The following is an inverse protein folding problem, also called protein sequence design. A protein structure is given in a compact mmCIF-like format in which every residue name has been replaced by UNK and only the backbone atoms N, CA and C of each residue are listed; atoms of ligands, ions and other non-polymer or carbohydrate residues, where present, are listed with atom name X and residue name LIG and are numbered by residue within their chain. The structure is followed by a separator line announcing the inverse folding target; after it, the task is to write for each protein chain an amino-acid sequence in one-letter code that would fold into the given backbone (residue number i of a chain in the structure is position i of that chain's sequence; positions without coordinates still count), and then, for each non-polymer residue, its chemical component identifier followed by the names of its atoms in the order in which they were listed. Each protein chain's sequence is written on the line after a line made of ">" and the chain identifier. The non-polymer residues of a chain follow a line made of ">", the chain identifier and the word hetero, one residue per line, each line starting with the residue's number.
data_IF_283120181550
#
_entry.id   IF_283120181550
#
_cell.length_a   1.000
_cell.length_b   1.000
_cell.length_c   1.000
_cell.angle_alpha   90.00
_cell.angle_beta   90.00
_cell.angle_gamma   90.00
#
_symmetry.space_group_name_H-M   'P 1'
#
loop_
_entity.id
_entity.type
_entity.pdbx_description
1 polymer ?
#
# COMPACT_ATOMS: atom_id res chain seq x y z
N UNK A 1 -1.55 -26.09 43.15
CA UNK A 1 -0.98 -25.45 43.07
C UNK A 1 -0.24 -25.21 41.34
N UNK A 2 -0.93 -24.81 40.58
CA UNK A 2 -0.69 -24.91 38.81
C UNK A 2 0.24 -23.61 38.81
N UNK A 3 1.72 -24.12 38.69
CA UNK A 3 2.43 -23.02 38.17
C UNK A 3 2.75 -23.04 36.98
N UNK A 4 1.83 -21.57 36.75
CA UNK A 4 1.92 -20.78 35.64
C UNK A 4 2.60 -20.80 35.07
N UNK A 5 3.58 -21.67 33.62
CA UNK A 5 4.59 -21.39 33.28
C UNK A 5 4.54 -19.92 32.13
N UNK A 6 5.36 -19.12 32.55
CA UNK A 6 5.36 -17.38 31.88
C UNK A 6 5.88 -18.00 30.34
N UNK A 7 5.22 -17.85 29.71
CA UNK A 7 5.36 -18.13 28.19
C UNK A 7 6.85 -17.07 27.77
N UNK A 8 7.76 -17.74 27.33
CA UNK A 8 9.21 -16.84 27.19
C UNK A 8 8.87 -16.38 26.03
N UNK A 9 8.62 -15.09 26.37
CA UNK A 9 8.70 -13.76 25.15
C UNK A 9 9.74 -13.16 25.19
N UNK A 10 10.67 -12.84 23.78
CA UNK A 10 11.53 -12.44 23.90
C UNK A 10 11.08 -10.56 23.71
N UNK A 11 10.57 -10.35 23.35
CA UNK A 11 9.31 -9.12 23.64
C UNK A 11 8.97 -8.54 24.67
N UNK A 12 8.60 -9.68 25.63
CA UNK A 12 7.71 -9.44 27.45
C UNK A 12 8.07 -7.79 28.05
N UNK A 13 9.21 -7.85 27.36
CA UNK A 13 9.96 -6.27 28.58
C UNK A 13 9.60 -5.53 27.39
N UNK A 14 9.23 -5.32 25.86
CA UNK A 14 9.32 -4.35 25.21
C UNK A 14 8.94 -2.57 26.07
N UNK A 15 9.32 -1.99 25.75
CA UNK A 15 8.98 -0.39 26.67
C UNK A 15 8.82 0.11 25.58
N UNK A 16 7.76 1.67 25.70
CA UNK A 16 7.50 2.74 25.05
C UNK A 16 8.19 4.13 25.72
N UNK A 17 8.82 4.78 24.68
CA UNK A 17 9.55 6.24 25.48
C UNK A 17 9.39 6.72 24.55
N UNK A 18 8.47 8.24 24.91
CA UNK A 18 8.53 9.70 24.43
C UNK A 18 9.50 10.18 24.37
N UNK A 19 9.90 10.94 23.05
CA UNK A 19 11.24 11.56 22.81
C UNK A 19 10.73 12.98 23.79
N UNK A 20 11.91 13.76 23.50
CA UNK A 20 11.60 14.86 24.17
C UNK A 20 11.65 16.20 23.06
N UNK A 21 11.12 16.96 23.90
CA UNK A 21 9.95 17.88 23.25
C UNK A 21 11.01 18.63 22.24
N UNK A 22 12.67 18.91 22.25
CA UNK A 22 13.40 19.14 21.54
C UNK A 22 13.18 18.13 20.22
N UNK A 23 12.93 17.48 20.18
CA UNK A 23 13.33 16.32 19.06
C UNK A 23 12.16 15.92 18.72
N UNK A 24 10.74 16.75 19.01
CA UNK A 24 8.99 16.43 18.62
C UNK A 24 9.12 17.27 17.35
N UNK A 25 7.85 17.61 16.49
CA UNK A 25 7.56 18.65 15.80
C UNK A 25 6.67 19.74 16.26
N UNK A 26 6.95 20.68 16.42
CA UNK A 26 6.00 21.44 17.08
C UNK A 26 5.17 22.44 16.12
N UNK A 27 4.23 23.07 16.45
CA UNK A 27 3.35 24.43 15.85
C UNK A 27 2.61 23.82 14.50
N UNK A 28 2.36 22.50 14.54
CA UNK A 28 2.04 21.83 13.05
C UNK A 28 0.78 21.69 13.16
N UNK A 29 -0.68 22.25 12.44
CA UNK A 29 -1.90 22.22 12.11
C UNK A 29 -2.35 20.94 12.00
N UNK A 30 -2.56 19.82 12.80
CA UNK A 30 -2.75 18.66 12.24
C UNK A 30 -4.43 18.50 11.87
N UNK A 31 -4.59 17.94 10.82
CA UNK A 31 -5.86 18.19 10.02
C UNK A 31 -6.92 17.54 10.97
N UNK A 32 -8.58 18.24 10.79
CA UNK A 32 -9.48 17.82 11.80
C UNK A 32 -10.31 16.85 11.32
N UNK A 33 -10.80 16.70 9.84
CA UNK A 33 -11.34 15.46 8.66
C UNK A 33 -11.54 14.55 9.75
N UNK A 34 -13.07 14.04 9.97
CA UNK A 34 -12.78 13.18 10.11
C UNK A 34 -13.25 12.09 9.53
N UNK A 35 -11.91 11.46 9.19
CA UNK A 35 -11.30 10.26 8.55
C UNK A 35 -10.62 9.37 9.63
N UNK A 36 -10.46 7.98 9.18
CA UNK A 36 -10.16 6.85 10.27
C UNK A 36 -8.68 6.44 9.55
N UNK A 37 -8.16 7.34 8.62
CA UNK A 37 -6.59 6.94 8.31
C UNK A 37 -5.46 7.85 9.19
N UNK A 38 -4.27 7.08 9.04
CA UNK A 38 -3.34 7.63 10.13
C UNK A 38 -2.93 9.01 10.31
N UNK A 39 -3.60 9.44 9.08
CA UNK A 39 -2.85 11.13 8.53
C UNK A 39 -1.29 11.07 8.87
N UNK A 40 -0.20 10.26 9.17
CA UNK A 40 0.71 10.61 8.90
C UNK A 40 1.87 9.36 8.29
N UNK A 41 2.65 9.53 7.35
CA UNK A 41 3.04 8.73 6.85
C UNK A 41 4.57 9.15 7.36
N UNK A 42 5.52 7.92 7.51
CA UNK A 42 6.93 8.54 7.39
C UNK A 42 7.81 7.44 7.06
N UNK A 43 8.74 7.42 6.39
CA UNK A 43 9.88 6.75 6.39
C UNK A 43 11.58 7.36 6.42
N UNK A 44 12.45 6.35 6.00
CA UNK A 44 13.39 6.70 6.94
C UNK A 44 14.24 8.30 6.68
N UNK A 45 13.69 9.15 5.31
CA UNK A 45 14.03 10.34 5.82
C UNK A 45 13.03 11.50 5.57
N UNK A 46 12.02 11.42 5.65
CA UNK A 46 10.75 12.15 5.86
C UNK A 46 9.77 11.87 6.60
N UNK A 47 9.37 12.58 7.17
CA UNK A 47 7.90 12.61 8.35
C UNK A 47 7.04 13.59 7.08
N UNK A 48 5.59 12.89 6.63
CA UNK A 48 4.88 13.23 6.06
C UNK A 48 3.34 13.83 7.22
N UNK A 49 2.64 14.67 7.31
CA UNK A 49 1.76 14.85 8.08
C UNK A 49 0.42 15.64 7.05
N UNK A 50 -1.04 15.30 7.56
CA UNK A 50 -1.77 16.14 6.81
C UNK A 50 -2.30 17.12 7.67
N UNK A 51 -2.42 18.53 7.28
CA UNK A 51 -2.80 19.19 7.79
C UNK A 51 -3.81 19.88 7.41
N UNK A 52 -4.25 21.17 8.48
CA UNK A 52 -5.58 21.69 7.59
C UNK A 52 -5.00 23.15 6.72
N UNK A 53 -5.83 22.84 5.54
CA UNK A 53 -5.58 23.77 4.88
C UNK A 53 -6.80 24.59 4.74
N UNK A 54 -6.75 25.89 4.47
CA UNK A 54 -7.69 27.22 4.01
C UNK A 54 -8.81 27.51 3.00
N UNK A 55 -8.19 26.26 2.00
CA UNK A 55 -8.86 26.10 1.12
C UNK A 55 -7.71 25.47 -0.50
N UNK A 56 -8.64 23.94 -0.46
CA UNK A 56 -8.10 22.78 -1.12
C UNK A 56 -7.69 21.96 0.13
N UNK A 57 -6.52 20.95 -0.32
CA UNK A 57 -6.08 19.79 0.49
C UNK A 57 -4.30 20.12 0.56
N UNK A 58 -3.59 19.66 1.76
CA UNK A 58 -2.68 20.07 1.80
C UNK A 58 -1.90 18.72 2.83
N UNK A 59 -0.42 18.39 2.53
CA UNK A 59 -0.11 18.00 3.60
C UNK A 59 1.73 18.65 4.04
N UNK A 60 1.79 18.41 5.46
CA UNK A 60 3.32 18.68 5.65
C UNK A 60 4.66 17.60 5.51
N UNK A 61 5.62 17.66 4.78
CA UNK A 61 6.55 17.10 4.81
C UNK A 61 7.96 17.54 5.18
N UNK A 62 8.39 17.16 6.11
CA UNK A 62 9.66 17.46 7.02
C UNK A 62 11.06 16.26 6.79
N UNK A 63 11.93 16.75 6.60
CA UNK A 63 13.24 15.89 6.73
C UNK A 63 13.28 15.69 8.37
N UNK A 64 13.47 14.37 8.54
CA UNK A 64 13.31 13.97 10.06
C UNK A 64 14.56 14.66 11.12
N UNK A 65 15.24 14.91 10.26
CA UNK A 65 16.42 15.87 11.38
C UNK A 65 16.13 17.48 11.69
N UNK A 66 14.62 17.89 11.36
CA UNK A 66 14.04 19.36 11.32
C UNK A 66 12.90 19.10 12.61
N UNK A 67 13.49 18.59 13.62
CA UNK A 67 12.72 18.64 14.48
C UNK A 67 12.67 20.26 15.79
N UNK A 68 11.71 20.36 16.56
CA UNK A 68 11.50 21.72 17.40
C UNK A 68 10.64 22.48 16.50
N UNK A 69 10.06 23.71 16.81
CA UNK A 69 9.12 24.47 16.21
C UNK A 69 9.43 24.53 14.78
N UNK A 70 8.07 24.49 14.25
CA UNK A 70 8.02 24.91 13.17
C UNK A 70 7.21 25.97 12.02
N UNK A 71 7.98 26.71 11.32
CA UNK A 71 7.14 27.58 11.24
C UNK A 71 5.76 27.59 10.02
N UNK A 72 5.05 28.42 10.54
CA UNK A 72 3.81 28.63 9.82
C UNK A 72 3.89 28.80 8.49
N UNK A 73 4.85 28.90 7.92
CA UNK A 73 4.77 29.97 6.56
C UNK A 73 5.72 28.12 5.74
N UNK A 74 6.36 27.66 6.70
CA UNK A 74 6.77 26.63 6.06
C UNK A 74 5.99 25.71 5.00
N UNK A 75 6.76 25.24 3.75
CA UNK A 75 6.45 25.29 2.58
C UNK A 75 5.81 23.39 2.58
N UNK A 76 4.17 23.60 1.91
CA UNK A 76 3.73 22.38 2.01
C UNK A 76 3.68 21.70 0.47
N UNK A 77 3.28 20.54 0.44
CA UNK A 77 2.53 20.14 -0.84
C UNK A 77 1.06 20.41 -0.57
N UNK A 78 0.62 20.82 -1.99
CA UNK A 78 -0.42 21.44 -2.22
C UNK A 78 -0.97 21.62 -3.45
N UNK A 79 -1.68 20.38 -4.11
CA UNK A 79 -2.26 20.82 -5.29
C UNK A 79 -4.07 20.00 -5.10
N UNK A 80 -4.25 19.47 -4.44
CA UNK A 80 -5.77 18.86 -4.13
C UNK A 80 -6.78 20.26 -4.11
N UNK A 81 -7.85 19.90 -4.37
CA UNK A 81 -8.71 21.07 -4.30
C UNK A 81 -9.49 20.53 -2.93
N UNK A 82 -9.45 19.70 -2.79
CA UNK A 82 -10.56 18.80 -1.50
C UNK A 82 -9.51 18.53 -0.29
N UNK A 83 -10.02 18.31 0.86
CA UNK A 83 -8.92 17.82 1.85
C UNK A 83 -8.35 16.57 1.63
N UNK A 84 -7.54 16.62 1.66
CA UNK A 84 -6.20 14.99 1.91
C UNK A 84 -6.89 14.30 3.05
N UNK A 85 -7.00 12.69 2.54
CA UNK A 85 -7.85 12.04 3.05
C UNK A 85 -6.61 10.59 3.39
N UNK A 86 -5.88 10.22 2.71
CA UNK A 86 -4.46 9.20 3.15
C UNK A 86 -3.21 9.81 2.25
N UNK A 87 -1.81 9.37 2.92
CA UNK A 87 -1.00 9.71 2.31
C UNK A 87 -0.14 8.19 2.62
N UNK A 88 0.81 7.74 1.50
CA UNK A 88 1.41 6.45 1.64
C UNK A 88 3.03 6.47 0.98
N UNK A 89 4.00 6.29 1.74
CA UNK A 89 5.57 6.49 0.82
C UNK A 89 5.27 5.44 0.18
N UNK A 90 6.22 5.59 -0.93
CA UNK A 90 6.54 4.37 -2.21
C UNK A 90 7.85 3.12 -1.24
N UNK A 91 6.94 2.38 -1.06
CA UNK A 91 8.16 1.52 -0.72
C UNK A 91 9.85 1.08 -1.23
N UNK A 92 9.57 1.66 -2.34
CA UNK A 92 10.61 1.67 -3.41
C UNK A 92 11.51 2.92 -3.38
N UNK A 93 10.87 3.45 -3.19
CA UNK A 93 11.75 5.01 -3.32
C UNK A 93 11.21 6.16 -2.19
N UNK A 94 12.43 6.45 -1.36
CA UNK A 94 12.28 7.25 -0.22
C UNK A 94 11.52 9.05 -0.65
N UNK A 95 11.94 8.86 -1.83
CA UNK A 95 11.45 10.99 -2.26
C UNK A 95 10.14 10.50 -3.10
N UNK A 96 9.18 9.96 -2.92
CA UNK A 96 7.70 9.39 -3.42
C UNK A 96 7.11 9.41 -2.65
N UNK A 97 5.74 10.01 -2.40
CA UNK A 97 4.48 9.89 -1.83
C UNK A 97 3.39 10.25 -3.04
N UNK A 98 2.25 9.00 -2.41
CA UNK A 98 0.79 9.36 -2.92
C UNK A 98 0.41 10.00 -1.73
N UNK A 99 -0.88 10.56 -2.17
CA UNK A 99 -1.84 10.93 -1.61
C UNK A 99 -3.40 11.36 -2.33
N UNK A 100 -4.35 10.57 -1.59
CA UNK A 100 -5.64 10.40 -1.86
C UNK A 100 -6.86 11.61 -1.07
N UNK A 101 -7.57 12.08 -2.23
CA UNK A 101 -8.36 13.57 -0.99
C UNK A 101 -9.87 13.29 -1.96
N UNK A 102 -10.13 13.90 -1.05
CA UNK A 102 -11.86 14.25 -1.23
C UNK A 102 -12.18 15.03 -2.80
N UNK A 103 -11.08 15.37 -3.40
CA UNK A 103 -11.38 16.06 -4.62
C UNK A 103 -11.27 14.60 -5.93
N UNK A 104 -11.66 13.32 -5.01
CA UNK A 104 -11.67 12.09 -6.31
C UNK A 104 -10.33 11.72 -6.82
N UNK A 105 -9.48 12.75 -6.97
CA UNK A 105 -7.82 12.30 -6.81
C UNK A 105 -7.04 11.33 -6.40
N UNK A 106 -5.92 10.94 -7.16
CA UNK A 106 -4.72 10.47 -6.33
C UNK A 106 -3.53 10.89 -7.33
N UNK A 107 -2.97 12.03 -6.63
CA UNK A 107 -1.77 12.50 -6.99
C UNK A 107 -0.47 11.86 -6.29
N UNK A 108 0.75 11.84 -7.17
CA UNK A 108 1.95 11.17 -6.75
C UNK A 108 2.94 12.55 -6.85
N UNK A 109 3.98 12.82 -6.15
CA UNK A 109 5.06 13.60 -5.67
C UNK A 109 6.02 12.91 -5.25
N UNK A 110 6.86 13.68 -6.21
CA UNK A 110 8.49 13.69 -6.33
C UNK A 110 8.78 14.99 -4.91
N UNK A 111 9.70 14.53 -3.58
CA UNK A 111 9.72 15.14 -2.56
C UNK A 111 11.19 15.52 -3.20
N UNK A 112 11.72 17.08 -2.84
CA UNK A 112 13.59 17.07 -3.13
C UNK A 112 14.32 16.72 -2.02
N UNK A 113 15.61 16.05 -2.25
CA UNK A 113 16.26 15.55 -1.06
C UNK A 113 16.49 15.91 0.16
N UNK A 114 16.51 16.94 0.15
CA UNK A 114 17.04 17.98 1.32
C UNK A 114 15.20 18.73 1.75
N UNK A 115 14.40 18.57 1.33
CA UNK A 115 13.24 18.70 1.63
C UNK A 115 12.51 19.64 0.84
N UNK A 116 11.11 20.35 1.46
CA UNK A 116 10.96 21.47 0.56
C UNK A 116 10.96 22.83 0.81
N UNK A 117 11.60 23.40 -0.38
CA UNK A 117 12.05 24.81 0.04
C UNK A 117 11.22 25.81 -0.65
N UNK A 118 10.36 25.39 -1.79
CA UNK A 118 8.81 25.73 -2.00
C UNK A 118 7.57 25.36 -1.64
N UNK A 119 6.55 25.76 -1.92
CA UNK A 119 5.07 25.22 -1.48
C UNK A 119 5.33 24.56 -3.67
N UNK A 120 5.55 22.70 -3.41
CA UNK A 120 4.67 21.78 -4.36
C UNK A 120 3.33 21.42 -4.83
N UNK A 121 3.25 22.31 -5.86
CA UNK A 121 1.66 22.08 -6.68
C UNK A 121 1.77 21.11 -7.28
N UNK A 122 2.59 20.87 -8.54
CA UNK A 122 2.82 19.99 -9.56
C UNK A 122 2.65 18.56 -8.89
N UNK A 123 1.83 18.01 -9.29
CA UNK A 123 2.21 16.42 -8.96
C UNK A 123 3.10 15.62 -9.95
N UNK A 124 3.77 14.62 -10.00
CA UNK A 124 4.41 13.85 -11.07
C UNK A 124 3.31 13.26 -11.97
N UNK A 125 2.04 12.65 -11.21
CA UNK A 125 1.33 12.36 -11.66
C UNK A 125 -0.01 12.38 -10.75
N UNK A 126 -1.27 12.76 -11.90
CA UNK A 126 -2.67 12.45 -11.67
C UNK A 126 -3.17 11.68 -11.96
N UNK A 127 -3.74 10.64 -10.95
CA UNK A 127 -4.40 9.42 -11.68
C UNK A 127 -6.00 10.02 -11.09
N UNK A 128 -6.53 9.48 -12.13
CA UNK A 128 -8.57 9.82 -12.36
C UNK A 128 -8.84 8.92 -12.86
N UNK A 129 -9.92 8.48 -11.73
CA UNK A 129 -10.94 6.98 -12.70
C UNK A 129 -11.47 7.16 -10.90
N UNK A 130 -11.71 7.34 -9.98
CA UNK A 130 -12.33 7.84 -8.64
C UNK A 130 -14.22 8.70 -8.97
N UNK A 131 -14.93 8.73 -8.92
CA UNK A 131 -16.21 9.65 -9.06
C UNK A 131 -16.69 10.64 -7.57
N UNK A 132 -16.11 9.83 -6.45
CA UNK A 132 -16.06 9.76 -4.95
C UNK A 132 -14.72 9.87 -4.23
N UNK A 133 -14.53 10.85 -3.03
CA UNK A 133 -13.45 11.29 -2.28
C UNK A 133 -12.73 9.86 -2.50
N UNK A 134 -11.59 9.69 -2.76
CA UNK A 134 -10.22 8.70 -2.29
C UNK A 134 -9.71 8.48 -1.18
N UNK A 135 -10.02 7.45 -0.01
CA UNK A 135 -9.46 7.51 1.07
C UNK A 135 -8.62 6.80 1.69
N UNK A 136 -8.59 5.68 0.76
CA UNK A 136 -7.29 4.73 1.02
C UNK A 136 -6.66 4.65 0.00
N UNK A 137 -4.97 4.54 0.11
CA UNK A 137 -4.01 4.56 -0.96
C UNK A 137 -3.30 3.84 -0.60
N UNK A 138 -2.48 2.34 -1.17
CA UNK A 138 -1.25 1.81 -0.37
C UNK A 138 -0.53 0.97 -1.49
N UNK A 139 0.77 1.46 -1.68
CA UNK A 139 1.73 1.16 -2.71
C UNK A 139 1.89 -0.38 -2.46
N UNK A 140 2.43 -0.83 -3.69
CA UNK A 140 2.38 -2.40 -3.61
C UNK A 140 3.39 -2.80 -3.60
N UNK A 141 3.68 -3.95 -2.44
CA UNK A 141 5.26 -4.12 -1.70
C UNK A 141 6.06 -4.41 -2.32
N UNK A 142 6.05 -4.98 -3.45
CA UNK A 142 7.11 -5.88 -4.35
C UNK A 142 7.13 -5.00 -5.94
N UNK A 143 6.39 -5.18 -6.40
CA UNK A 143 5.95 -4.35 -7.77
C UNK A 143 6.23 -3.44 -7.66
N UNK A 144 7.34 -2.93 -8.87
CA UNK A 144 7.53 -1.59 -9.47
C UNK A 144 6.25 -0.23 -9.50
N UNK A 145 5.95 0.62 -8.73
CA UNK A 145 5.30 1.65 -9.61
C UNK A 145 3.21 1.43 -9.70
N UNK A 146 3.36 0.07 -8.76
CA UNK A 146 1.95 -0.34 -8.72
C UNK A 146 1.58 0.46 -7.01
N UNK A 147 0.56 1.05 -7.47
CA UNK A 147 -0.41 1.47 -6.71
C UNK A 147 -1.71 1.10 -6.80
N UNK A 148 -2.35 0.74 -5.55
CA UNK A 148 -3.36 0.92 -5.18
C UNK A 148 -4.34 2.22 -4.41
N UNK A 149 -5.51 2.22 -4.69
CA UNK A 149 -6.52 2.79 -4.51
C UNK A 149 -8.21 3.08 -4.15
N UNK A 150 -8.81 2.88 -3.05
CA UNK A 150 -9.89 2.89 -2.70
C UNK A 150 -10.56 3.91 -2.58
N UNK A 151 -11.84 4.30 -3.15
CA UNK A 151 -12.64 5.32 -3.18
C UNK A 151 -14.72 5.65 -2.27
N UNK A 152 -15.12 6.16 -2.19
CA UNK A 152 -16.70 5.82 -1.61
C UNK A 152 -17.31 5.76 -2.54
N UNK A 153 -16.73 5.41 -3.66
CA UNK A 153 -17.03 4.76 -5.39
C UNK A 153 -17.50 3.72 -4.72
N UNK A 154 -17.35 2.53 -3.64
CA UNK A 154 -16.99 1.32 -3.63
C UNK A 154 -16.22 0.56 -4.68
N UNK A 155 -15.20 1.33 -5.48
CA UNK A 155 -14.21 0.73 -6.38
C UNK A 155 -12.99 0.85 -5.74
N UNK A 156 -12.22 -0.47 -5.93
CA UNK A 156 -11.00 -0.23 -6.20
C UNK A 156 -9.89 0.18 -7.38
N UNK A 157 -9.26 0.57 -7.11
CA UNK A 157 -8.53 0.91 -8.74
C UNK A 157 -6.89 0.78 -8.11
N UNK A 158 -6.33 -0.50 -9.43
CA UNK A 158 -4.88 -0.28 -9.33
C UNK A 158 -4.14 0.02 -10.48
N UNK A 159 -2.90 0.92 -10.41
CA UNK A 159 -2.73 1.87 -11.29
C UNK A 159 -1.15 1.22 -11.56
N UNK A 160 -0.89 1.58 -12.55
CA UNK A 160 0.55 1.62 -12.88
C UNK A 160 0.65 3.19 -13.27
N UNK A 161 2.01 3.76 -12.09
CA UNK A 161 1.94 4.88 -11.57
C UNK A 161 3.43 5.56 -12.78
N UNK A 162 3.85 4.37 -13.51
CA UNK A 162 4.70 5.32 -14.45
C UNK A 162 4.02 5.58 -15.96
N UNK A 163 3.02 4.62 -15.61
CA UNK A 163 2.32 5.52 -16.97
C UNK A 163 0.96 5.90 -16.88
N UNK A 164 0.39 6.23 -15.49
CA UNK A 164 -0.57 6.73 -15.17
C UNK A 164 -1.98 6.16 -15.94
N UNK A 165 -2.09 4.88 -16.19
CA UNK A 165 -3.07 3.91 -16.44
C UNK A 165 -3.66 3.42 -15.20
N UNK A 166 -4.92 3.53 -15.46
CA UNK A 166 -5.84 2.68 -14.34
C UNK A 166 -5.41 1.18 -15.08
N UNK A 167 -4.79 0.39 -14.67
CA UNK A 167 -4.63 -0.99 -15.27
C UNK A 167 -5.98 -2.31 -14.53
N UNK A 168 -6.25 -2.13 -13.25
CA UNK A 168 -7.47 -3.13 -12.77
C UNK A 168 -8.35 -2.24 -12.31
N UNK A 169 -9.27 -2.39 -12.15
CA UNK A 169 -10.88 -2.01 -11.63
C UNK A 169 -11.70 -2.93 -11.01
N UNK A 170 -11.76 -2.91 -9.87
CA UNK A 170 -12.97 -4.60 -9.41
C UNK A 170 -13.77 -3.58 -8.89
N UNK A 171 -14.68 -3.47 -9.84
CA UNK A 171 -15.97 -2.88 -10.35
C UNK A 171 -17.35 -4.36 -9.43
N UNK A 172 -18.05 -3.62 -9.13
CA UNK A 172 -19.36 -4.49 -8.38
C UNK A 172 -18.53 -5.92 -7.02
N UNK A 173 -17.89 -5.78 -6.24
CA UNK A 173 -17.38 -6.80 -6.25
C UNK A 173 -17.93 -5.94 -4.18
N UNK A 174 -17.52 -4.97 -3.77
CA UNK A 174 -18.19 -4.03 -2.35
C UNK A 174 -19.53 -3.40 -2.87
N UNK A 175 -20.11 -4.07 -1.84
CA UNK A 175 -21.55 -3.88 -2.34
C UNK A 175 -21.79 -2.14 -1.30
N UNK A 176 -20.73 -1.87 -0.80
CA UNK A 176 -21.03 -0.55 0.35
C UNK A 176 -19.26 -0.09 0.56
N UNK A 177 -19.28 0.70 1.64
CA UNK A 177 -17.96 1.49 1.54
C UNK A 177 -17.22 0.71 1.98
N UNK A 178 -15.95 0.61 1.44
CA UNK A 178 -14.58 -0.24 1.57
C UNK A 178 -13.63 1.09 3.06
N UNK A 179 -13.44 0.38 4.39
CA UNK A 179 -13.33 0.72 5.12
C UNK A 179 -11.50 0.68 5.13
N UNK A 180 -10.81 -0.55 5.07
CA UNK A 180 -9.40 -0.61 4.37
C UNK A 180 -9.21 -1.98 3.31
N UNK A 181 -7.95 -1.66 3.16
CA UNK A 181 -7.60 -2.33 1.96
C UNK A 181 -5.84 -2.30 2.42
N UNK A 182 -5.13 -3.81 1.85
CA UNK A 182 -4.12 -4.16 2.36
C UNK A 182 -3.85 -5.21 1.24
N UNK A 183 -2.62 -4.85 0.81
CA UNK A 183 -1.61 -6.43 0.75
C UNK A 183 -1.05 -7.16 1.11
N UNK A 184 -1.11 -8.43 0.39
CA UNK A 184 -0.37 -9.08 1.49
C UNK A 184 0.95 -9.21 0.94
N UNK A 185 2.22 -10.01 2.06
CA UNK A 185 3.72 -9.44 2.25
C UNK A 185 4.13 -9.95 0.18
N UNK A 186 3.68 -11.01 -0.56
CA UNK A 186 4.58 -10.93 -2.09
C UNK A 186 3.16 -9.91 -3.03
N UNK A 187 2.06 -9.16 -2.33
CA UNK A 187 1.13 -8.31 -3.11
C UNK A 187 0.75 -9.25 -4.42
N UNK A 188 0.45 -10.56 -4.01
CA UNK A 188 -0.39 -11.65 -5.25
C UNK A 188 -2.07 -11.39 -4.40
N UNK A 189 -2.49 -10.73 -3.30
CA UNK A 189 -3.53 -10.67 -2.94
C UNK A 189 -3.55 -9.31 -2.26
N UNK A 190 -5.22 -8.92 -2.26
CA UNK A 190 -5.53 -7.63 -1.48
C UNK A 190 -6.58 -8.24 -0.11
N UNK A 191 -6.55 -7.82 1.20
CA UNK A 191 -7.50 -8.15 1.92
C UNK A 191 -8.69 -6.70 2.09
N UNK A 192 -9.23 -6.63 2.40
CA UNK A 192 -10.34 -5.31 1.86
C UNK A 192 -11.19 -5.91 3.27
N UNK A 193 -11.49 -4.70 3.57
CA UNK A 193 -13.15 -4.72 4.78
C UNK A 193 -14.13 -3.79 4.41
N UNK A 194 -15.50 -4.18 5.19
CA UNK A 194 -16.29 -3.55 4.08
C UNK A 194 -17.26 -3.18 5.37
N UNK A 195 -18.01 -2.30 4.89
CA UNK A 195 -19.57 -1.71 5.89
C UNK A 195 -20.57 -2.38 5.86
N UNK A 196 -20.52 -3.68 4.79
CA UNK A 196 -21.33 -4.78 4.48
C UNK A 196 -21.15 -5.78 6.41
N UNK A 197 -20.26 -5.59 6.64
CA UNK A 197 -19.61 -6.13 7.73
C UNK A 197 -18.91 -7.63 7.62
N UNK A 198 -18.06 -7.76 6.12
CA UNK A 198 -17.19 -8.71 5.22
C UNK A 198 -16.24 -8.41 5.18
N UNK A 199 -15.36 -8.87 4.67
CA UNK A 199 -13.83 -9.03 4.81
C UNK A 199 -13.76 -10.34 4.05
N UNK A 200 -13.20 -9.49 2.81
CA UNK A 200 -12.74 -9.96 1.12
C UNK A 200 -11.58 -10.53 1.04
N UNK A 201 -11.12 -11.72 0.50
CA UNK A 201 -8.92 -11.97 -0.02
C UNK A 201 -9.58 -11.94 -1.24
N UNK A 202 -8.89 -11.06 -2.24
CA UNK A 202 -8.98 -10.65 -3.37
C UNK A 202 -7.92 -11.23 -4.03
N UNK A 203 -7.71 -11.87 -5.55
CA UNK A 203 -6.72 -12.53 -6.24
C UNK A 203 -7.24 -11.21 -7.23
N UNK A 204 -6.47 -9.78 -7.00
CA UNK A 204 -6.50 -8.41 -8.12
C UNK A 204 -6.60 -8.79 -9.56
N UNK A 205 -5.79 -9.54 -9.76
CA UNK A 205 -5.84 -9.38 -11.52
C UNK A 205 -6.57 -10.73 -12.15
N UNK A 206 -7.31 -11.23 -11.51
CA UNK A 206 -8.09 -12.84 -12.08
C UNK A 206 -9.94 -12.11 -11.58
N UNK A 207 -9.84 -11.10 -10.52
CA UNK A 207 -10.85 -10.41 -10.07
C UNK A 207 -11.61 -11.35 -9.35
N UNK A 208 -10.87 -12.20 -8.40
CA UNK A 208 -11.50 -13.44 -7.97
C UNK A 208 -11.65 -12.83 -6.46
N UNK A 209 -12.40 -13.47 -5.87
CA UNK A 209 -12.57 -13.26 -4.23
C UNK A 209 -12.04 -15.10 -4.09
N UNK A 210 -11.10 -14.79 -3.30
CA UNK A 210 -10.61 -16.34 -2.96
C UNK A 210 -10.62 -16.71 -1.33
N UNK A 211 -11.08 -16.00 -0.79
CA UNK A 211 -11.98 -16.04 1.23
C UNK A 211 -12.54 -15.39 0.99
N UNK A 212 -13.37 -15.09 1.59
CA UNK A 212 -14.81 -14.41 2.52
C UNK A 212 -15.21 -14.76 3.68
N UNK A 213 -15.24 -13.83 4.13
CA UNK A 213 -16.52 -14.02 6.14
C UNK A 213 -17.49 -12.91 6.32
N UNK A 214 -18.56 -13.11 5.62
CA UNK A 214 -19.87 -12.24 6.06
C UNK A 214 -19.78 -12.34 7.58
N UNK A 215 -19.82 -10.76 8.58
CA UNK A 215 -20.64 -10.67 9.93
C UNK A 215 -19.19 -10.72 10.62
N UNK A 216 -17.84 -11.02 10.31
CA UNK A 216 -16.62 -10.98 11.11
C UNK A 216 -16.83 -10.31 12.22
N UNK A 217 -17.23 -9.00 11.77
CA UNK A 217 -17.50 -8.46 13.39
C UNK A 217 -19.13 -7.97 13.25
N UNK A 218 -19.34 -8.25 14.69
CA UNK A 218 -21.06 -7.99 14.54
C UNK A 218 -21.42 -6.89 14.77
N UNK A 219 -20.85 -5.91 15.66
CA UNK A 219 -20.71 -4.05 15.30
C UNK A 219 -20.71 -3.73 14.07
N UNK A 220 -21.29 -2.14 14.25
CA UNK A 220 -21.95 -1.35 13.04
C UNK A 220 -20.85 -0.44 12.64
N UNK A 221 -19.71 -0.46 13.77
CA UNK A 221 -18.53 0.54 13.52
C UNK A 221 -17.12 -0.03 12.31
N UNK A 222 -16.98 0.94 11.68
CA UNK A 222 -15.62 0.71 10.76
C UNK A 222 -14.97 -0.72 11.68
N UNK A 223 -14.39 -1.68 10.80
CA UNK A 223 -13.39 -2.28 10.53
C UNK A 223 -12.10 -2.17 10.39
N UNK A 224 -10.53 -3.14 10.33
CA UNK A 224 -9.48 -2.70 10.35
C UNK A 224 -9.47 -3.86 9.57
N UNK A 225 -8.64 -4.89 8.68
CA UNK A 225 -8.34 -5.82 8.14
C UNK A 225 -6.52 -5.74 7.62
N UNK A 226 -5.81 -6.80 7.67
CA UNK A 226 -4.33 -6.42 7.69
C UNK A 226 -4.27 -8.33 7.27
N UNK A 227 -2.89 -8.03 6.27
CA UNK A 227 -2.07 -9.83 6.08
C UNK A 227 -0.93 -9.47 7.34
N UNK A 228 -1.26 -10.85 7.89
CA UNK A 228 0.26 -11.49 8.36
C UNK A 228 1.20 -12.17 7.41
N UNK A 229 2.22 -12.37 8.42
CA UNK A 229 3.69 -12.93 7.38
C UNK A 229 3.27 -14.33 6.96
N UNK A 230 2.45 -15.14 7.99
CA UNK A 230 1.91 -16.70 7.96
C UNK A 230 1.00 -16.29 6.48
N UNK A 231 0.41 -15.47 5.53
CA UNK A 231 -0.39 -15.38 4.99
C UNK A 231 -2.14 -14.75 5.73
N UNK A 232 -2.04 -15.01 7.27
CA UNK A 232 -3.46 -15.13 7.92
C UNK A 232 -4.01 -13.43 7.82
N UNK A 233 -5.10 -12.91 8.33
CA UNK A 233 -5.85 -12.10 8.40
C UNK A 233 -6.30 -11.89 9.58
N UNK A 234 -5.88 -10.57 10.34
CA UNK A 234 -5.84 -10.34 11.58
C UNK A 234 -6.99 -8.65 11.28
N UNK A 235 -8.04 -8.82 12.05
CA UNK A 235 -8.82 -7.90 11.90
C UNK A 235 -9.20 -7.10 13.27
N UNK A 236 -9.60 -6.24 13.33
CA UNK A 236 -9.77 -5.27 14.45
C UNK A 236 -11.04 -4.48 14.01
N UNK A 237 -12.17 -4.68 14.98
CA UNK A 237 -13.33 -4.42 14.71
C UNK A 237 -14.42 -4.58 15.92
N UNK A 238 -15.71 -4.04 16.27
CA UNK A 238 -16.03 -4.57 17.12
C UNK A 238 -17.32 -5.55 17.51
N UNK A 239 -17.73 -5.95 18.45
CA UNK A 239 -18.73 -6.78 18.97
C UNK A 239 -20.24 -6.09 19.06
N UNK A 240 -21.47 -6.85 19.07
CA UNK A 240 -22.66 -6.32 18.93
C UNK A 240 -22.86 -5.31 19.99
N UNK A 241 -22.09 -5.50 21.32
CA UNK A 241 -22.09 -4.44 22.64
C UNK A 241 -21.61 -3.15 22.48
N UNK A 242 -20.61 -3.35 20.98
CA UNK A 242 -19.95 -2.30 20.69
C UNK A 242 -18.70 -1.97 21.49
N UNK A 243 -18.21 -3.17 22.05
CA UNK A 243 -16.28 -3.17 22.45
C UNK A 243 -15.71 -3.72 21.33
N UNK A 244 -14.80 -3.40 21.41
CA UNK A 244 -13.14 -3.53 20.40
C UNK A 244 -12.61 -4.93 20.48
N UNK A 245 -12.91 -5.75 19.39
CA UNK A 245 -12.56 -6.91 18.60
C UNK A 245 -11.14 -7.33 17.84
N UNK A 246 -10.38 -8.11 18.42
CA UNK A 246 -9.47 -8.52 17.85
C UNK A 246 -9.70 -9.54 17.26
N UNK A 247 -9.70 -10.14 15.47
CA UNK A 247 -10.24 -11.56 15.48
C UNK A 247 -8.70 -11.91 14.39
N UNK A 248 -8.72 -12.96 14.36
CA UNK A 248 -7.82 -13.51 13.41
C UNK A 248 -7.88 -14.47 12.68
N UNK A 249 -7.85 -14.79 11.49
CA UNK A 249 -8.74 -15.52 10.31
C UNK A 249 -7.54 -16.28 9.36
N UNK A 250 -8.17 -17.33 9.52
CA UNK A 250 -7.38 -18.78 8.08
C UNK A 250 -8.19 -18.11 6.70
N UNK A 251 -7.51 -17.04 5.72
CA UNK A 251 -8.00 -17.13 4.34
C UNK A 251 -8.60 -18.28 3.28
N UNK A 252 -8.02 -19.18 3.48
CA UNK A 252 -8.67 -20.82 3.64
C UNK A 252 -9.55 -21.35 4.09
N UNK A 253 -9.77 -21.19 5.23
CA UNK A 253 -11.20 -21.40 6.17
C UNK A 253 -11.46 -20.39 6.70
N UNK A 254 -12.80 -19.36 6.12
CA UNK A 254 -12.60 -18.52 6.80
C UNK A 254 -14.24 -18.56 7.79
N UNK A 255 -14.81 -19.76 7.70
CA UNK A 255 -16.04 -20.26 8.45
C UNK A 255 -15.80 -19.79 10.20
N UNK A 256 -14.52 -20.10 10.56
CA UNK A 256 -14.14 -19.79 11.94
C UNK A 256 -13.17 -18.80 12.39
N UNK A 257 -13.43 -18.39 13.02
CA UNK A 257 -12.20 -17.47 13.70
C UNK A 257 -10.98 -18.04 14.46
N UNK A 258 -9.49 -18.30 13.89
CA UNK A 258 -8.87 -18.88 14.38
C UNK A 258 -8.96 -18.06 16.29
N UNK A 259 -8.78 -17.11 16.55
CA UNK A 259 -9.11 -16.25 17.77
C UNK A 259 -10.07 -15.39 17.66
N UNK A 260 -10.44 -14.92 18.97
CA UNK A 260 -11.48 -14.09 19.32
C UNK A 260 -10.94 -13.20 20.08
N UNK A 261 -10.36 -12.05 20.14
CA UNK A 261 -10.35 -11.39 22.00
C UNK A 261 -10.65 -10.13 21.93
N UNK A 262 -11.66 -10.29 23.31
CA UNK A 262 -12.43 -8.19 23.42
C UNK A 262 -11.40 -7.89 24.00
N UNK A 263 -11.22 -6.55 24.22
CA UNK A 263 -10.64 -5.65 24.51
C UNK A 263 -11.39 -4.45 25.53
N UNK A 264 -11.94 -3.68 25.03
CA UNK A 264 -12.52 -2.52 25.95
C UNK A 264 -13.70 -1.72 25.42
N UNK A 265 -14.27 -0.89 25.82
CA UNK A 265 -15.76 -0.17 25.22
C UNK A 265 -15.44 1.01 24.64
N UNK A 266 -14.32 1.68 24.21
CA UNK A 266 -13.74 2.49 23.31
C UNK A 266 -14.62 2.99 22.38
N UNK A 267 -14.48 3.92 21.72
CA UNK A 267 -15.47 4.18 20.49
C UNK A 267 -14.34 4.05 19.40
N UNK A 268 -12.95 4.56 19.76
CA UNK A 268 -12.34 4.89 18.35
C UNK A 268 -11.75 3.21 17.35
N UNK A 269 -11.80 3.87 16.35
CA UNK A 269 -11.31 2.53 15.31
C UNK A 269 -9.80 2.45 15.91
N UNK A 270 -9.40 0.64 15.76
CA UNK A 270 -8.21 0.29 15.81
C UNK A 270 -7.30 0.50 14.87
N UNK A 271 -6.38 1.14 14.90
CA UNK A 271 -5.39 0.69 13.36
C UNK A 271 -4.70 -0.40 13.83
N UNK A 272 -4.31 -1.57 13.23
CA UNK A 272 -3.21 -2.17 13.31
C UNK A 272 -1.71 -2.20 12.26
N UNK A 273 -1.01 -1.85 13.46
CA UNK A 273 0.52 -1.70 12.52
C UNK A 273 1.17 -2.94 12.86
N UNK A 274 1.34 -3.79 11.68
CA UNK A 274 2.51 -5.05 11.87
C UNK A 274 3.08 -5.49 11.77
N UNK A 275 3.99 -5.74 12.57
CA UNK A 275 5.40 -5.93 12.30
C UNK A 275 6.45 -7.50 11.85
N UNK A 276 6.02 -7.70 10.48
CA UNK A 276 6.11 -9.15 9.97
C UNK A 276 7.68 -9.62 10.50
N UNK A 277 8.38 -8.83 11.16
CA UNK A 277 10.10 -9.38 11.56
C UNK A 277 9.87 -10.36 12.83
N UNK A 278 9.07 -9.80 13.57
CA UNK A 278 9.13 -9.58 15.09
C UNK A 278 7.43 -10.14 15.31
N UNK A 279 6.80 -10.58 14.54
CA UNK A 279 4.93 -10.64 14.40
C UNK A 279 4.64 -10.39 15.53
N UNK A 280 5.22 -8.84 15.78
CA UNK A 280 4.21 -8.29 17.03
C UNK A 280 3.22 -7.15 15.92
N UNK A 281 1.87 -6.99 16.50
CA UNK A 281 0.96 -6.07 16.20
C UNK A 281 0.49 -5.21 17.62
N UNK A 282 0.66 -3.63 16.90
CA UNK A 282 0.40 -2.80 17.61
C UNK A 282 -1.05 -1.89 17.17
N UNK A 283 -1.87 -1.89 18.03
CA UNK A 283 -3.09 -1.35 18.12
C UNK A 283 -3.04 0.39 18.58
N UNK A 284 -3.51 0.84 17.85
CA UNK A 284 -3.95 2.90 18.65
C UNK A 284 -4.86 2.79 18.14
N UNK A 285 -5.92 3.76 18.44
CA UNK A 285 -6.95 4.04 17.62
C UNK A 285 -7.11 6.21 17.58
N UNK A 286 -7.64 6.74 16.70
CA UNK A 286 -7.86 7.94 17.02
C UNK A 286 -8.48 8.60 18.14
N UNK A 287 -8.09 9.38 19.53
CA UNK A 287 -8.66 9.57 20.63
C UNK A 287 -8.17 8.80 21.60
N UNK A 288 -7.59 7.31 21.22
CA UNK A 288 -6.57 6.95 22.42
C UNK A 288 -5.67 7.43 23.06
N UNK A 289 -5.21 7.39 24.53
CA UNK A 289 -4.15 7.78 24.93
C UNK A 289 -3.41 6.54 25.05
N UNK A 290 -3.46 5.41 24.57
CA UNK A 290 -2.15 4.45 24.55
C UNK A 290 -2.39 3.71 23.72
N UNK A 291 -1.21 2.97 23.16
CA UNK A 291 -0.58 1.83 22.20
C UNK A 291 -0.35 0.58 22.57
N UNK A 292 -1.71 -0.29 22.41
CA UNK A 292 -1.03 -1.59 23.15
C UNK A 292 -0.72 -2.53 22.08
N UNK A 293 -0.04 -3.40 22.36
CA UNK A 293 0.60 -4.29 21.33
C UNK A 293 0.71 -5.78 22.01
N UNK A 294 0.59 -7.02 20.87
CA UNK A 294 0.45 -8.31 21.23
C UNK A 294 1.38 -8.75 20.27
N UNK A 295 1.89 -9.96 20.66
CA UNK A 295 3.03 -10.97 19.62
C UNK A 295 1.94 -11.98 19.36
N UNK A 296 1.74 -12.32 17.85
CA UNK A 296 1.45 -13.64 16.88
C UNK A 296 2.38 -14.49 17.10
N UNK A 297 1.51 -15.80 17.37
CA UNK A 297 2.20 -16.71 17.58
C UNK A 297 1.29 -18.35 16.69
N UNK A 298 1.68 -19.76 16.94
CA UNK A 298 1.25 -20.09 16.33
C UNK A 298 0.61 -21.41 17.72
N UNK A 299 1.25 -20.85 18.54
CA UNK A 299 0.60 -21.15 19.74
C UNK A 299 -0.40 -20.34 20.52
N UNK A 300 -2.19 -21.54 21.13
CA UNK A 300 -3.27 -20.94 21.42
C UNK A 300 -2.37 -19.97 23.03
N UNK A 301 -3.56 -19.03 23.20
CA UNK A 301 -4.18 -18.43 22.27
C UNK A 301 -3.91 -17.43 21.06
N UNK A 302 -2.62 -18.01 20.89
CA UNK A 302 -2.00 -16.92 19.09
C UNK A 302 -1.83 -15.82 18.86
N UNK A 303 -2.59 -14.68 19.82
CA UNK A 303 -2.83 -13.55 20.10
C UNK A 303 -2.54 -13.08 21.35
N UNK A 304 -0.80 -12.75 21.65
CA UNK A 304 -0.89 -12.64 23.45
C UNK A 304 -0.14 -11.51 23.44
N UNK A 305 -0.87 -10.72 24.89
CA UNK A 305 -1.02 -9.82 25.15
C UNK A 305 0.29 -9.66 25.66
N UNK A 306 1.15 -8.54 25.20
CA UNK A 306 2.61 -8.02 25.73
C UNK A 306 2.82 -7.06 26.84
N UNK A 307 2.19 -5.91 26.25
CA UNK A 307 2.02 -4.12 27.15
C UNK A 307 1.77 -4.08 26.78
N UNK A 308 1.21 -2.22 27.37
CA UNK A 308 0.99 -1.28 26.65
C UNK A 308 1.23 0.34 27.75
N UNK A 309 1.94 1.06 25.97
CA UNK A 309 2.56 2.38 26.19
C UNK A 309 1.13 3.16 26.21
N UNK A 310 1.37 4.18 27.15
CA UNK A 310 0.03 4.88 28.24
C UNK A 310 0.93 6.38 28.02
N UNK A 311 -0.17 7.12 27.72
CA UNK A 311 0.11 8.97 27.60
C UNK A 311 -0.64 9.76 28.12
N UNK A 312 -0.90 10.81 28.25
CA UNK A 312 -2.03 11.93 28.91
C UNK A 312 -2.82 12.23 28.08
N UNK A 313 -1.96 12.32 26.40
CA UNK A 313 -2.95 13.54 25.65
C UNK A 313 -3.48 12.12 24.43
N UNK A 314 -4.74 12.64 24.20
CA UNK A 314 -5.50 11.45 22.94
C UNK A 314 -4.50 11.80 21.90
N UNK A 315 -4.48 10.33 20.82
CA UNK A 315 -3.59 10.79 19.68
C UNK A 315 -5.01 11.31 18.21
N UNK A 316 -4.25 11.98 17.24
CA UNK A 316 -5.42 12.31 16.53
C UNK A 316 -5.45 11.63 14.97
N UNK A 317 -3.64 10.69 15.13
CA UNK A 317 -3.23 10.19 14.26
C UNK A 317 -1.77 9.56 14.66
N UNK A 318 -1.36 8.60 13.51
CA UNK A 318 -0.09 8.17 14.27
C UNK A 318 0.58 7.47 13.05
N UNK A 319 1.91 7.94 12.95
CA UNK A 319 2.96 7.29 11.80
C UNK A 319 3.46 6.10 12.51
N UNK A 320 3.89 5.34 11.38
CA UNK A 320 4.89 4.01 11.54
C UNK A 320 5.86 3.64 11.08
N UNK A 321 7.29 4.16 11.59
CA UNK A 321 8.40 4.30 10.67
C UNK A 321 8.98 2.54 9.94
N UNK A 322 9.18 2.82 8.97
CA UNK A 322 9.69 1.59 8.54
C UNK A 322 10.93 1.04 8.91
N UNK A 323 11.42 -0.45 8.84
CA UNK A 323 12.77 -1.16 9.41
C UNK A 323 13.64 -0.38 9.24
N UNK A 324 14.15 0.27 8.10
CA UNK A 324 14.95 1.09 7.63
C UNK A 324 15.48 1.96 8.37
N UNK A 325 14.64 2.99 8.98
CA UNK A 325 15.17 3.45 9.50
C UNK A 325 14.75 3.56 10.74
N UNK A 326 14.67 2.52 11.87
CA UNK A 326 15.21 2.25 13.27
C UNK A 326 16.44 2.03 13.42
N UNK A 327 16.40 2.54 14.95
CA UNK A 327 18.07 2.57 15.36
C UNK A 327 18.21 1.55 15.88
N UNK A 328 19.13 0.24 15.25
CA UNK A 328 19.27 -0.60 15.34
C UNK A 328 20.78 -0.53 16.60
N UNK A 329 20.96 0.13 16.81
CA UNK A 329 22.38 -0.32 17.92
C UNK A 329 21.44 0.19 19.09
N UNK A 330 20.44 0.56 19.52
CA UNK A 330 19.58 1.23 20.74
C UNK A 330 18.48 -0.45 20.86
N UNK A 331 18.48 -1.04 20.34
CA UNK A 331 17.47 -2.10 19.93
C UNK A 331 15.66 -1.59 19.72
N UNK A 332 16.20 -0.84 18.79
CA UNK A 332 14.57 -0.10 18.60
C UNK A 332 13.85 -0.73 17.73
N UNK A 333 12.85 -1.29 17.71
CA UNK A 333 12.35 -2.44 16.90
C UNK A 333 10.98 -1.91 15.96
N UNK A 334 10.37 -0.94 16.92
CA UNK A 334 9.54 0.51 16.16
C UNK A 334 9.65 1.68 16.55
N UNK A 335 9.28 2.57 15.80
CA UNK A 335 9.06 3.68 16.38
C UNK A 335 7.56 4.60 15.77
N UNK A 336 7.07 5.04 16.71
CA UNK A 336 5.78 5.75 16.05
C UNK A 336 5.66 7.38 16.15
N UNK A 337 4.97 7.70 15.06
CA UNK A 337 5.32 9.23 15.37
C UNK A 337 3.54 9.72 15.81
N UNK A 338 3.37 10.06 16.95
CA UNK A 338 2.30 10.48 17.48
C UNK A 338 1.81 11.38 17.16
N UNK A 339 0.63 12.06 16.35
CA UNK A 339 0.02 13.40 16.19
C UNK A 339 -0.74 13.72 17.34
N UNK A 340 -0.52 15.12 17.84
CA UNK A 340 -1.74 15.76 19.04
C UNK A 340 -1.93 16.49 18.01
N UNK A 341 -3.06 17.63 19.00
CA UNK A 341 -3.62 19.11 17.90
C UNK A 341 -2.90 19.75 17.28
N UNK A 342 -0.87 19.73 17.77
CA UNK A 342 -0.35 20.88 18.01
C UNK A 342 1.27 20.30 17.62
N UNK A 343 1.05 19.26 17.39
CA UNK A 343 2.44 18.90 17.58
C UNK A 343 2.57 17.18 17.25
N UNK A 344 3.81 16.92 16.52
CA UNK A 344 3.67 15.66 16.42
C UNK A 344 5.14 14.81 16.97
N UNK A 345 4.72 13.55 18.13
CA UNK A 345 5.76 13.25 18.83
C UNK A 345 5.93 11.92 19.14
N UNK A 346 7.57 11.75 18.14
CA UNK A 346 8.22 10.27 18.18
C UNK A 346 7.90 9.73 19.57
N UNK A 347 7.73 8.16 19.71
CA UNK A 347 7.48 7.18 20.51
C UNK A 347 8.38 6.02 20.34
N UNK A 348 9.54 5.70 21.04
CA UNK A 348 10.56 4.59 20.93
C UNK A 348 10.14 3.41 20.97
N UNK A 349 10.20 2.76 20.65
CA UNK A 349 9.54 0.51 21.26
C UNK A 349 10.71 0.07 21.54
N UNK A 350 11.32 0.17 21.94
CA UNK A 350 12.70 -0.79 22.55
C UNK A 350 12.70 -2.19 22.84
N UNK A 351 13.63 -2.46 22.82
CA UNK A 351 13.63 -4.30 23.26
C UNK A 351 15.07 -3.89 24.80
N UNK A 352 14.85 -4.38 25.85
CA UNK A 352 16.25 -3.96 26.84
C UNK A 352 16.87 -5.53 26.57
N UNK A 353 17.99 -4.71 25.69
CA UNK A 353 18.80 -5.89 25.84
C UNK A 353 20.44 -4.84 25.94
N UNK A 354 21.41 -5.52 26.44
CA UNK A 354 22.22 -4.95 27.64
C UNK A 354 23.57 -5.91 26.56
N UNK A 355 23.79 -5.43 25.12
CA UNK A 355 24.97 -5.40 24.57
C UNK A 355 24.93 -4.68 23.32
N UNK A 356 26.28 -4.58 23.00
CA UNK A 356 26.91 -3.26 22.08
C UNK A 356 26.73 -4.08 20.55
N UNK A 357 26.74 -5.70 20.53
CA UNK A 357 26.62 -5.88 19.36
C UNK A 357 25.39 -6.46 18.77
N UNK A 358 25.12 -6.09 17.58
CA UNK A 358 23.77 -6.29 16.61
C UNK A 358 23.02 -7.48 17.35
N UNK A 359 22.45 -7.31 17.41
CA UNK A 359 21.27 -8.41 17.47
C UNK A 359 20.34 -9.02 16.21
N UNK A 360 21.25 -9.47 15.92
CA UNK A 360 20.44 -11.33 14.91
C UNK A 360 19.31 -11.34 15.72
N UNK A 361 18.91 -12.24 16.27
CA UNK A 361 17.76 -12.28 16.40
C UNK A 361 16.17 -11.58 16.49
N UNK A 362 16.56 -9.78 16.56
CA UNK A 362 15.57 -8.85 16.39
C UNK A 362 15.61 -8.13 15.64
N UNK A 363 16.49 -8.43 14.58
CA UNK A 363 16.68 -7.78 13.44
C UNK A 363 17.04 -8.52 12.03
N UNK A 364 15.72 -9.99 11.60
CA UNK A 364 15.95 -10.96 10.43
C UNK A 364 16.28 -10.03 8.97
N UNK A 365 16.62 -10.61 8.31
CA UNK A 365 16.85 -9.37 6.71
C UNK A 365 15.55 -9.02 6.32
N UNK A 366 15.15 -8.06 6.16
CA UNK A 366 13.99 -7.10 6.43
C UNK A 366 13.28 -7.24 4.93
N UNK A 367 12.51 -6.66 4.06
CA UNK A 367 12.20 -6.32 3.13
C UNK A 367 12.81 -4.74 2.35
N UNK A 368 13.61 -4.57 1.62
CA UNK A 368 14.51 -3.31 1.13
C UNK A 368 13.75 -2.62 0.10
N UNK A 369 14.69 -1.50 0.05
CA UNK A 369 13.52 -0.50 -1.41
C UNK A 369 13.62 -1.20 -2.48
N UNK A 370 14.55 -2.30 -2.77
CA UNK A 370 14.28 -2.77 -4.59
C UNK A 370 13.36 -3.65 -5.05
N UNK A 371 12.62 -2.88 -5.50
CA UNK A 371 11.28 -3.71 -6.31
C UNK A 371 11.88 -5.31 -6.77
N UNK A 372 10.89 -5.83 -6.17
CA UNK A 372 11.33 -7.37 -6.58
C UNK A 372 11.06 -7.50 -8.31
N UNK A 373 9.98 -6.94 -8.99
CA UNK A 373 9.39 -7.09 -9.95
C UNK A 373 9.21 -5.78 -10.79
N UNK A 374 8.93 -6.21 -11.96
CA UNK A 374 8.11 -4.50 -12.80
C UNK A 374 7.00 -4.61 -12.89
N UNK A 375 6.19 -3.39 -12.86
CA UNK A 375 5.24 -3.35 -13.06
C UNK A 375 4.16 -4.21 -13.95
N UNK A 376 4.89 -4.56 -15.02
CA UNK A 376 4.30 -4.66 -16.48
C UNK A 376 4.33 -6.34 -16.50
N UNK A 377 4.92 -6.82 -15.67
CA UNK A 377 5.64 -8.99 -15.37
C UNK A 377 4.77 -8.84 -14.00
N UNK A 378 4.01 -8.19 -13.08
CA UNK A 378 3.28 -8.17 -11.82
C UNK A 378 1.93 -8.62 -12.80
N UNK A 379 1.27 -7.70 -13.76
CA UNK A 379 0.21 -7.32 -14.68
C UNK A 379 -0.12 -8.26 -15.46
N UNK A 380 1.10 -9.03 -16.07
CA UNK A 380 1.31 -10.61 -16.82
C UNK A 380 0.79 -11.64 -15.97
N UNK A 381 0.85 -11.62 -14.73
CA UNK A 381 0.74 -12.78 -13.55
C UNK A 381 2.32 -13.23 -12.55
N UNK A 382 3.43 -12.78 -12.96
CA UNK A 382 4.37 -13.24 -11.86
C UNK A 382 4.26 -12.88 -10.89
N UNK A 383 4.47 -13.43 -9.96
CA UNK A 383 5.12 -12.99 -8.58
C UNK A 383 6.41 -13.11 -7.89
N UNK A 384 6.55 -11.87 -7.33
CA UNK A 384 8.02 -11.60 -6.54
C UNK A 384 8.38 -11.76 -5.36
N UNK A 385 8.89 -12.33 -4.47
CA UNK A 385 9.25 -12.31 -2.65
C UNK A 385 9.77 -10.68 -2.62
N UNK A 386 9.58 -10.11 -1.58
CA UNK A 386 10.01 -8.64 -1.30
C UNK A 386 11.65 -9.25 -1.42
N UNK A 387 12.92 -8.28 -2.15
CA UNK A 387 14.33 -8.00 -1.90
C UNK A 387 14.36 -8.06 -0.23
N UNK A 388 14.68 -8.82 0.35
CA UNK A 388 15.49 -8.96 1.23
C UNK A 388 16.90 -7.71 1.67
N UNK A 389 17.02 -7.68 2.49
CA UNK A 389 18.62 -6.74 3.15
C UNK A 389 18.71 -6.52 4.39
N UNK A 390 19.81 -7.12 5.41
CA UNK A 390 20.14 -6.93 6.01
C UNK A 390 20.39 -5.17 6.82
N UNK A 391 19.97 -5.37 8.16
CA UNK A 391 19.98 -3.85 8.74
C UNK A 391 21.16 -3.34 9.67
N UNK A 392 22.16 -4.86 9.39
CA UNK A 392 23.81 -4.67 10.16
C UNK A 392 24.46 -3.49 9.70
N UNK A 393 24.52 -3.12 8.57
CA UNK A 393 25.01 -1.93 8.12
C UNK A 393 24.36 -0.67 8.18
N UNK A 394 23.20 -0.60 8.64
CA UNK A 394 22.64 0.83 9.27
C UNK A 394 21.49 0.76 7.81
N UNK A 395 21.36 2.33 7.56
CA UNK A 395 20.45 2.65 6.47
C UNK A 395 21.11 2.77 5.04
N UNK A 396 21.19 1.82 4.36
CA UNK A 396 21.36 1.81 2.80
C UNK A 396 19.99 2.40 1.47
N UNK A 397 20.29 3.96 1.42
CA UNK A 397 19.94 4.33 0.56
C UNK A 397 19.29 3.68 -0.68
N UNK A 398 18.19 3.75 -0.87
CA UNK A 398 18.18 2.63 -2.35
C UNK A 398 18.07 3.55 -3.65
N UNK A 399 18.64 3.09 -4.75
CA UNK A 399 18.95 3.78 -5.85
C UNK A 399 17.86 4.87 -6.22
N UNK A 400 18.22 5.88 -6.09
CA UNK A 400 17.36 6.90 -5.96
C UNK A 400 17.46 7.62 -8.21
N UNK A 401 16.03 6.87 -8.62
CA UNK A 401 15.83 6.95 -9.53
C UNK A 401 14.86 8.22 -9.34
N UNK A 402 14.29 9.37 -10.13
CA UNK A 402 13.69 9.96 -10.38
C UNK A 402 12.10 9.75 -11.12
N UNK A 403 11.23 9.48 -10.53
CA UNK A 403 9.84 8.89 -10.82
C UNK A 403 9.76 9.18 -12.07
N UNK A 404 9.97 8.90 -13.24
CA UNK A 404 9.57 9.26 -14.76
C UNK A 404 8.30 8.70 -15.00
N UNK A 405 7.48 9.59 -15.66
CA UNK A 405 6.05 9.03 -16.40
C UNK A 405 5.88 9.16 -17.60
N UNK A 406 5.65 8.16 -18.30
CA UNK A 406 5.96 8.12 -19.78
C UNK A 406 4.24 7.54 -19.89
N UNK A 407 3.21 8.15 -20.07
CA UNK A 407 2.36 8.12 -20.74
C UNK A 407 2.23 7.44 -22.09
N UNK A 408 1.14 6.39 -22.44
CA UNK A 408 1.58 6.01 -23.71
C UNK A 408 0.35 6.81 -24.73
N UNK A 409 0.66 7.64 -26.09
CA UNK A 409 -0.07 8.38 -26.71
C UNK A 409 -0.97 7.06 -27.49
N UNK A 410 -2.39 7.51 -27.64
CA UNK A 410 -3.56 6.81 -27.75
C UNK A 410 -3.12 6.48 -29.56
N UNK A 411 -2.48 7.28 -30.07
CA UNK A 411 -2.07 7.40 -31.60
C UNK A 411 -1.67 6.39 -32.08
N UNK A 412 -0.45 6.14 -31.38
CA UNK A 412 0.22 5.11 -32.04
C UNK A 412 -0.20 3.56 -32.25
N UNK A 413 -1.44 3.37 -31.56
CA UNK A 413 -2.22 2.00 -31.69
C UNK A 413 -2.96 1.96 -32.84
N UNK A 414 -3.06 2.72 -33.69
CA UNK A 414 -4.03 3.22 -35.22
C UNK A 414 -2.86 2.83 -35.98
N UNK A 415 -1.28 2.54 -36.34
CA UNK A 415 -0.52 3.00 -37.26
C UNK A 415 0.20 1.27 -37.16
N UNK A 416 -0.29 0.23 -36.28
CA UNK A 416 0.07 -0.88 -35.92
C UNK A 416 -1.35 -2.14 -37.04
N UNK A 417 -2.04 -1.17 -37.43
CA UNK A 417 -3.44 -2.03 -37.50
C UNK A 417 -3.43 -1.85 -39.22
N UNK A 418 -2.20 -1.10 -40.23
CA UNK A 418 -2.19 -1.33 -41.45
C UNK A 418 -0.91 -1.49 -42.09
N UNK A 419 -0.01 -2.41 -41.24
CA UNK A 419 1.11 -2.37 -41.59
C UNK A 419 1.15 -4.24 -41.80
N UNK A 420 0.66 -5.32 -41.27
CA UNK A 420 0.30 -6.28 -42.28
C UNK A 420 -0.39 -6.75 -43.84
N UNK A 421 0.28 -6.08 -44.75
CA UNK A 421 0.55 -6.92 -45.96
C UNK A 421 1.28 -6.57 -46.50
N UNK A 422 2.83 -6.76 -46.72
CA UNK A 422 3.56 -7.22 -47.34
C UNK A 422 4.49 -7.95 -47.10
N UNK A 423 4.39 -9.39 -47.75
CA UNK A 423 5.25 -10.48 -47.33
C UNK A 423 6.38 -10.69 -47.30
N UNK A 424 7.44 -11.04 -46.40
CA UNK A 424 8.79 -11.12 -46.25
C UNK A 424 9.22 -13.01 -47.24
N UNK A 425 10.17 -12.15 -48.31
CA UNK A 425 11.12 -13.86 -48.87
C UNK A 425 11.92 -13.18 -48.29
N UNK A 426 12.23 -14.34 -47.65
CA UNK A 426 13.79 -14.91 -46.95
C UNK A 426 14.48 -15.12 -47.85
N UNK A 427 15.81 -15.00 -48.41
CA UNK A 427 16.86 -15.52 -48.50
C UNK A 427 18.13 -16.01 -47.73
N UNK A 428 17.76 -17.23 -47.50
CA UNK A 428 19.19 -17.70 -46.55
C UNK A 428 20.15 -18.39 -47.52
N UNK A 429 21.38 -18.02 -47.14
CA UNK A 429 22.86 -18.50 -47.77
C UNK A 429 23.11 -19.66 -47.29
N UNK A 430 23.33 -20.62 -47.97
CA UNK A 430 24.12 -21.74 -47.07
C UNK A 430 25.10 -22.04 -48.03
N UNK A 431 26.64 -22.48 -48.35
CA UNK A 431 27.91 -22.99 -49.05
C UNK A 431 27.78 -24.30 -50.18
N UNK A 432 28.22 -24.00 -51.33
CA UNK A 432 28.70 -24.58 -52.44
C UNK A 432 29.06 -25.81 -51.61
N UNK A 433 28.51 -27.07 -52.42
CA UNK A 433 29.58 -27.14 -53.68
C UNK A 433 28.58 -27.70 -55.26
N UNK A 434 29.66 -27.56 -56.38
CA UNK A 434 29.38 -28.13 -58.01
C UNK A 434 29.43 -29.12 -58.25
N UNK A 435 28.33 -29.17 -59.59
CA UNK A 435 28.61 -29.65 -60.70
C UNK A 435 27.33 -30.00 -61.46
N UNK A 436 27.43 -28.72 -62.56
CA UNK A 436 27.28 -29.43 -63.88
C UNK A 436 26.06 -29.60 -64.28
N UNK A 437 24.81 -28.82 -65.10
CA UNK A 437 24.44 -29.12 -66.53
C UNK A 437 23.34 -30.52 -66.57
N UNK A 438 21.89 -30.42 -66.73
CA UNK A 438 21.76 -30.49 -68.00
C UNK A 438 20.14 -30.13 -68.24
N UNK A 439 19.45 -29.92 -69.22
CA UNK A 439 18.49 -28.80 -69.34
C UNK A 439 16.86 -29.78 -69.60
N UNK A 440 15.70 -29.60 -69.73
CA UNK A 440 15.09 -29.00 -70.76
C UNK A 440 13.51 -28.30 -70.25
N UNK A 441 13.01 -27.44 -71.39
CA UNK A 441 11.77 -26.92 -71.40
C UNK A 441 10.86 -27.37 -71.06
N UNK A 442 9.46 -26.47 -71.35
CA UNK A 442 8.40 -26.76 -71.75
C UNK A 442 7.26 -26.63 -70.53
N UNK A 443 6.00 -25.36 -70.27
CA UNK A 443 5.42 -24.13 -71.15
C UNK A 443 4.05 -24.23 -71.15
N UNK A 444 3.35 -23.23 -71.25
CA UNK A 444 1.73 -23.63 -71.37
C UNK A 444 0.95 -23.72 -70.46
N UNK A 445 0.02 -23.09 -69.91
CA UNK A 445 -0.62 -22.13 -70.53
C UNK A 445 -2.25 -21.56 -69.74
N UNK A 446 -2.70 -20.48 -69.61
CA UNK A 446 -4.06 -19.77 -69.99
C UNK A 446 -4.92 -20.48 -69.16
N UNK A 447 -6.17 -19.97 -68.37
CA UNK A 447 -7.29 -19.13 -69.26
C UNK A 447 -8.14 -18.24 -67.81
N UNK A 448 -8.79 -17.48 -68.71
CA UNK A 448 -10.01 -16.78 -67.69
C UNK A 448 -11.26 -17.21 -67.33
N UNK A 449 -11.65 -16.59 -66.37
CA UNK A 449 -12.98 -16.44 -66.10
C UNK A 449 -13.93 -15.45 -64.99
N UNK A 450 -14.31 -14.43 -64.65
CA UNK A 450 -15.35 -13.18 -65.17
C UNK A 450 -16.48 -13.54 -64.42
N UNK A 451 -16.85 -13.15 -63.46
CA UNK A 451 -18.25 -12.19 -63.95
C UNK A 451 -18.84 -12.49 -62.27
N UNK A 452 -19.27 -10.62 -62.41
CA UNK A 452 -20.73 -10.36 -61.67
C UNK A 452 -21.27 -10.25 -60.16
N UNK A 453 -21.23 -9.54 -59.09
CA UNK A 453 -22.12 -7.67 -59.27
C UNK A 453 -23.94 -7.92 -58.66
N UNK A 454 -24.34 -6.76 -57.99
CA UNK A 454 -25.48 -6.50 -57.58
C UNK A 454 -25.89 -7.09 -56.32
N UNK A 455 -26.45 -6.26 -55.41
CA UNK A 455 -26.85 -5.14 -55.27
C UNK A 455 -27.84 -4.58 -54.06
N UNK A 456 -28.39 -3.61 -53.19
CA UNK A 456 -29.40 -3.14 -51.98
C UNK A 456 -29.89 -4.34 -51.21
N UNK A 457 -30.52 -3.78 -49.91
CA UNK A 457 -30.48 -1.97 -49.79
C UNK A 457 -31.45 -2.49 -48.38
N UNK A 458 -31.12 -1.31 -47.18
CA UNK A 458 -31.62 -1.09 -46.25
C UNK A 458 -32.69 -1.74 -45.41
N UNK A 459 -32.68 -0.84 -43.98
CA UNK A 459 -34.17 -0.28 -42.90
C UNK A 459 -35.26 -1.78 -42.51
N UNK A 460 -35.19 -1.14 -40.64
CA UNK A 460 -35.42 -0.15 -40.10
C UNK A 460 -35.77 -0.67 -38.80
N UNK A 461 -36.04 0.35 -37.03
CA UNK A 461 -36.43 0.33 -36.40
C UNK A 461 -37.47 -1.20 -35.73
N UNK A 462 -37.26 -1.22 -34.85
CA UNK A 462 -38.33 -0.45 -33.66
C UNK A 462 -38.25 -0.79 -31.96
N UNK A 463 -38.81 -0.02 -31.07
CA UNK A 463 -38.31 -0.20 -29.85
C UNK A 463 -39.56 -1.24 -29.08
N UNK A 464 -39.51 -1.45 -27.96
CA UNK A 464 -40.39 -1.69 -26.84
C UNK A 464 -39.43 -1.43 -25.61
#
# INVERSE_FOLDING_TARGET
>A
MFRRVVRASKFRHVFGQALKNDQCYDDIRVSRVTWDSSFCAVNPKFVAIIIEASGGGAFLVLPLHKSGRIDKAYPTVCGHTGPVLDIDWCPHNDQVIASGSEDCTVMVWQIPENGLVTGLSEPVVVLEGHSKRVGIITWHPTARNVLLSAGCDNLVIIWNVGTGEAMIQLEDMHPDVIFSACWNRNGSLICTACKDKTIRVIDPRKEEIVGEKEKAHEGARPMRAIFLSDGNVFTTGFSRMSERQLALWNPQAMDEAISVHEMDTSNGVLLPFYDPDTSVVYLCGKGDSSIRYFEITDEAPFVHYLSTFTTKEPQRGMGYMPKRGLDVNKCEIARFYKLHERKCEPIIMTVPRKSDLFQDDLYPDTAGPECAIEAEDWFEGRNGEPILISLKNGYVPGKNRDLKVVKKNILDNKLSKNAENTGTVNKSASSTPSIVSTAVSFSLGRTLIQNVMSTFGCQENCME
#
